data_IF_831545046121
#
_entry.id   IF_831545046121
#
_cell.length_a   1.000
_cell.length_b   1.000
_cell.length_c   1.000
_cell.angle_alpha   90.00
_cell.angle_beta   90.00
_cell.angle_gamma   90.00
#
_symmetry.space_group_name_H-M   'P 1'
#
loop_
_entity.id
_entity.type
_entity.pdbx_description
1 polymer ?
#
# COMPACT_ATOMS: atom_id res chain seq x y z
N UNK A 1 4.14 -40.26 16.50
CA UNK A 1 4.34 -38.74 17.07
C UNK A 1 4.17 -37.87 15.32
N UNK A 2 2.80 -37.29 15.39
CA UNK A 2 3.14 -36.59 14.32
C UNK A 2 4.15 -36.16 13.80
N UNK A 3 4.38 -35.97 12.62
CA UNK A 3 5.58 -35.54 11.73
C UNK A 3 5.84 -33.41 12.21
N UNK A 4 6.61 -33.67 13.48
CA UNK A 4 6.41 -32.22 13.57
C UNK A 4 7.35 -31.35 12.51
N UNK A 5 8.03 -31.84 11.52
CA UNK A 5 8.27 -31.35 10.25
C UNK A 5 7.31 -30.93 9.51
N UNK A 6 6.60 -31.86 9.34
CA UNK A 6 4.59 -31.69 8.55
C UNK A 6 4.50 -29.99 8.89
N UNK A 7 4.41 -29.97 10.30
CA UNK A 7 3.53 -28.81 10.89
C UNK A 7 4.34 -27.78 11.11
N UNK A 8 5.73 -27.70 11.18
CA UNK A 8 6.35 -27.01 10.68
C UNK A 8 6.54 -25.87 9.26
N UNK A 9 6.12 -27.04 8.30
CA UNK A 9 5.92 -26.53 6.81
C UNK A 9 4.77 -25.69 6.18
N UNK A 10 3.89 -26.02 7.24
CA UNK A 10 2.37 -25.33 7.25
C UNK A 10 2.69 -23.95 7.96
N UNK A 11 3.06 -24.10 9.14
CA UNK A 11 3.22 -23.26 9.72
C UNK A 11 4.04 -21.69 8.95
N UNK A 12 5.41 -21.97 8.72
CA UNK A 12 5.61 -21.10 7.43
C UNK A 12 4.91 -20.24 6.43
N UNK A 13 4.50 -20.78 5.56
CA UNK A 13 3.38 -19.96 5.03
C UNK A 13 1.98 -19.12 5.62
N UNK A 14 1.64 -19.59 6.58
CA UNK A 14 0.83 -19.36 7.89
C UNK A 14 1.22 -17.26 8.20
N UNK A 15 2.98 -17.57 8.91
CA UNK A 15 3.28 -16.74 9.24
C UNK A 15 4.10 -15.88 8.20
N UNK A 16 3.84 -16.12 6.86
CA UNK A 16 4.18 -15.19 5.62
C UNK A 16 3.27 -14.34 5.62
N UNK A 17 2.29 -14.75 5.43
CA UNK A 17 0.62 -14.22 5.20
C UNK A 17 0.31 -13.51 6.48
N UNK A 18 0.04 -13.80 7.55
CA UNK A 18 0.46 -13.03 8.45
C UNK A 18 1.49 -11.42 9.04
N UNK A 19 2.37 -11.98 8.12
CA UNK A 19 3.23 -10.64 8.35
C UNK A 19 3.29 -9.94 7.02
N UNK A 20 2.53 -10.63 5.78
CA UNK A 20 2.38 -9.59 4.93
C UNK A 20 0.99 -8.89 5.06
N UNK A 21 -0.02 -9.13 5.55
CA UNK A 21 -0.96 -8.58 6.22
C UNK A 21 -0.84 -7.26 7.07
N UNK A 22 0.37 -7.58 8.22
CA UNK A 22 1.33 -6.92 9.21
C UNK A 22 1.90 -5.58 8.20
N UNK A 23 1.96 -6.10 7.37
CA UNK A 23 3.12 -5.02 6.58
C UNK A 23 1.98 -3.75 5.85
N UNK A 24 1.22 -4.63 5.18
CA UNK A 24 -0.33 -3.55 4.59
C UNK A 24 -0.22 -2.58 5.67
N UNK A 25 -1.03 -3.27 6.86
CA UNK A 25 -1.10 -2.45 7.65
C UNK A 25 -0.28 -1.30 8.30
N UNK A 26 0.41 -2.27 8.36
CA UNK A 26 1.71 -1.00 8.50
C UNK A 26 2.12 0.69 7.44
N UNK A 27 1.74 0.04 5.93
CA UNK A 27 2.01 1.28 5.01
C UNK A 27 1.10 2.17 5.54
N UNK A 28 -0.40 2.00 5.42
CA UNK A 28 -1.63 3.06 5.88
C UNK A 28 -1.11 3.76 7.22
N UNK A 29 -0.42 3.02 7.87
CA UNK A 29 -0.62 3.98 9.58
C UNK A 29 0.79 4.51 9.46
N UNK A 30 2.00 4.60 8.60
CA UNK A 30 3.34 5.55 8.36
C UNK A 30 2.66 6.83 7.86
N UNK A 31 1.57 6.55 6.60
CA UNK A 31 1.23 7.70 6.51
C UNK A 31 0.29 8.34 7.54
N UNK A 32 -0.39 7.68 7.70
CA UNK A 32 -1.49 8.75 9.21
C UNK A 32 -1.00 9.24 9.79
N UNK A 33 0.08 8.66 10.80
CA UNK A 33 0.82 9.66 11.26
C UNK A 33 1.70 10.57 10.26
N UNK A 34 2.25 10.17 9.59
CA UNK A 34 2.64 11.79 8.64
C UNK A 34 1.87 12.55 8.33
N UNK A 35 0.92 12.67 8.00
CA UNK A 35 0.06 13.78 7.55
C UNK A 35 -0.19 14.99 8.24
N UNK A 36 -0.10 15.57 9.12
CA UNK A 36 0.06 16.45 9.84
C UNK A 36 0.92 17.19 9.50
N UNK A 37 2.63 16.34 9.24
CA UNK A 37 3.77 17.12 9.02
C UNK A 37 3.75 16.93 7.66
N UNK A 38 3.20 16.59 6.42
CA UNK A 38 3.17 17.01 5.03
C UNK A 38 1.76 17.88 5.13
N UNK A 39 0.97 18.63 5.38
CA UNK A 39 -0.18 19.09 5.96
C UNK A 39 0.68 20.58 6.19
N UNK A 40 1.44 20.59 7.48
CA UNK A 40 2.14 21.77 7.43
C UNK A 40 3.40 22.02 6.79
N UNK A 41 3.56 21.31 6.30
CA UNK A 41 4.97 21.84 4.94
C UNK A 41 4.53 22.13 3.67
N UNK A 42 3.30 21.67 3.36
CA UNK A 42 2.30 22.19 2.06
C UNK A 42 1.41 23.57 2.56
N UNK A 43 1.31 23.66 3.94
CA UNK A 43 0.55 24.97 4.09
C UNK A 43 -0.99 24.73 3.76
N UNK A 44 -1.61 23.13 4.11
CA UNK A 44 -2.72 22.57 3.64
C UNK A 44 -4.08 22.69 4.86
N UNK A 45 -4.89 22.88 4.05
CA UNK A 45 -5.88 23.00 5.19
C UNK A 45 -6.71 22.14 5.94
N UNK A 46 -7.12 21.69 6.77
CA UNK A 46 -7.10 20.34 7.53
C UNK A 46 -8.33 19.23 6.84
N UNK A 47 -9.45 19.95 5.69
CA UNK A 47 -10.29 19.40 4.55
C UNK A 47 -9.47 18.98 3.90
N UNK A 48 -8.54 19.31 3.41
CA UNK A 48 -7.71 18.48 1.98
C UNK A 48 -6.98 17.47 2.62
N UNK A 49 -6.42 17.82 4.23
CA UNK A 49 -5.55 16.35 4.14
C UNK A 49 -6.53 15.26 4.55
N UNK A 50 -7.16 15.46 5.15
CA UNK A 50 -8.83 14.15 5.26
C UNK A 50 -8.79 13.38 4.03
N UNK A 51 -8.71 14.28 2.77
CA UNK A 51 -8.85 13.68 1.18
C UNK A 51 -7.76 13.04 1.15
N UNK A 52 -6.92 13.53 1.59
CA UNK A 52 -5.73 12.35 1.52
C UNK A 52 -5.41 10.75 2.04
N UNK A 53 -5.94 10.52 3.08
CA UNK A 53 -6.33 9.24 3.62
C UNK A 53 -7.63 8.34 3.02
N UNK A 54 -8.62 9.63 2.20
CA UNK A 54 -9.66 9.13 2.27
C UNK A 54 -9.56 8.30 0.23
N UNK A 55 -8.63 8.95 -0.46
CA UNK A 55 -8.41 8.78 -1.34
C UNK A 55 -7.27 7.44 -1.48
N UNK A 56 -6.54 7.21 -0.05
CA UNK A 56 -6.07 6.10 -0.30
C UNK A 56 -6.83 4.46 0.29
N UNK A 57 -7.90 5.19 1.17
CA UNK A 57 -8.62 3.50 1.19
C UNK A 57 -9.40 3.78 0.32
N UNK A 58 -10.20 4.34 -0.69
CA UNK A 58 -10.54 4.01 -1.84
C UNK A 58 -9.67 3.07 -2.70
N UNK A 59 -8.99 3.55 -3.08
CA UNK A 59 -7.77 2.79 -4.28
C UNK A 59 -7.56 1.85 -3.22
N UNK A 60 -7.07 1.77 -2.20
CA UNK A 60 -6.89 0.12 -1.69
C UNK A 60 -8.69 -0.62 -1.77
N UNK A 61 -9.20 -0.46 -1.54
CA UNK A 61 -10.78 -0.91 -1.42
C UNK A 61 -10.91 -1.68 -3.07
N UNK A 62 -10.29 -0.60 -4.23
CA UNK A 62 -10.67 -1.07 -5.31
C UNK A 62 -9.64 -2.30 -6.04
N UNK A 63 -8.20 -1.92 -5.51
CA UNK A 63 -7.11 -2.91 -5.61
C UNK A 63 -7.37 -4.33 -5.00
N UNK A 64 -7.83 -4.56 -3.96
CA UNK A 64 -7.87 -5.44 -3.41
C UNK A 64 -8.57 -6.56 -4.21
N UNK A 65 -9.63 -6.45 -4.38
CA UNK A 65 -10.49 -7.19 -5.09
C UNK A 65 -9.83 -7.56 -7.27
N UNK A 66 -9.26 -6.32 -7.26
CA UNK A 66 -8.75 -6.23 -8.72
C UNK A 66 -7.54 -6.92 -8.54
N UNK A 67 -6.37 -7.16 -7.86
CA UNK A 67 -5.34 -7.96 -7.44
C UNK A 67 -5.72 -9.75 -8.02
N UNK A 68 -6.83 -10.05 -7.18
CA UNK A 68 -7.12 -11.68 -7.29
C UNK A 68 -7.72 -11.74 -9.07
N UNK A 69 -8.05 -10.42 -9.33
CA UNK A 69 -8.36 -10.90 -10.87
C UNK A 69 -7.17 -10.82 -11.82
N UNK A 70 -6.34 -9.23 -11.81
CA UNK A 70 -5.17 -9.47 -12.33
C UNK A 70 -4.36 -10.55 -12.17
N UNK A 71 -4.10 -11.13 -11.32
CA UNK A 71 -3.19 -12.29 -11.09
C UNK A 71 -3.48 -13.66 -11.91
N UNK A 72 -4.95 -13.79 -12.02
CA UNK A 72 -5.17 -15.09 -13.06
C UNK A 72 -5.14 -14.64 -14.69
N UNK A 73 -5.25 -12.87 -14.82
CA UNK A 73 -5.45 -12.64 -16.06
C UNK A 73 -3.62 -12.57 -16.51
N UNK A 74 -2.86 -11.66 -15.72
CA UNK A 74 -1.66 -11.17 -15.78
C UNK A 74 -0.71 -12.36 -15.50
N UNK A 75 0.46 -12.93 -15.60
CA UNK A 75 1.42 -13.65 -14.72
C UNK A 75 1.87 -13.52 -13.08
N UNK A 76 1.59 -13.78 -12.21
CA UNK A 76 2.25 -12.87 -11.28
C UNK A 76 3.38 -12.14 -10.61
N UNK A 77 4.53 -12.88 -11.57
CA UNK A 77 5.43 -12.31 -12.26
C UNK A 77 5.44 -10.94 -12.79
N UNK A 78 4.63 -10.48 -13.79
CA UNK A 78 4.26 -9.15 -14.27
C UNK A 78 3.69 -8.41 -13.92
N UNK A 79 2.94 -9.44 -13.24
CA UNK A 79 2.13 -7.79 -12.16
C UNK A 79 3.38 -7.62 -10.70
N UNK A 80 3.86 -8.04 -10.24
CA UNK A 80 4.65 -7.60 -8.97
C UNK A 80 5.72 -6.62 -9.54
N UNK A 81 6.89 -6.86 -10.84
CA UNK A 81 7.38 -6.19 -11.63
C UNK A 81 6.87 -4.57 -12.16
N UNK A 82 5.29 -4.88 -12.27
CA UNK A 82 4.35 -3.88 -12.78
C UNK A 82 4.05 -2.91 -11.79
N UNK A 83 3.52 -3.28 -10.86
CA UNK A 83 3.02 -2.90 -9.32
C UNK A 83 4.54 -1.90 -8.87
N UNK A 84 5.49 -2.72 -8.73
CA UNK A 84 6.38 -2.40 -8.29
C UNK A 84 7.64 -1.01 -8.69
N UNK A 85 7.43 -0.91 -10.00
CA UNK A 85 8.09 0.00 -10.94
C UNK A 85 6.63 1.18 -10.61
N UNK A 86 5.56 0.84 -10.50
CA UNK A 86 4.36 1.67 -10.40
C UNK A 86 4.79 2.56 -9.32
N UNK A 87 4.67 1.92 -7.97
CA UNK A 87 4.95 2.31 -6.71
C UNK A 87 6.14 3.39 -6.81
N UNK A 88 7.15 2.60 -7.18
CA UNK A 88 8.20 3.30 -7.18
C UNK A 88 8.87 4.40 -7.81
N UNK A 89 7.70 4.76 -9.22
CA UNK A 89 7.52 6.04 -9.65
C UNK A 89 6.38 6.96 -9.23
N UNK A 90 5.38 6.62 -8.37
CA UNK A 90 4.55 7.50 -7.77
C UNK A 90 5.37 8.19 -7.04
N UNK A 91 5.82 7.26 -6.05
CA UNK A 91 6.26 7.09 -4.89
C UNK A 91 7.59 8.62 -4.96
N UNK A 92 8.17 8.60 -6.51
CA UNK A 92 9.45 9.82 -6.37
C UNK A 92 7.94 11.35 -6.73
N UNK A 93 6.95 10.99 -7.43
CA UNK A 93 6.47 11.68 -8.04
C UNK A 93 5.67 12.40 -6.85
N UNK A 94 4.94 11.89 -5.75
CA UNK A 94 5.23 12.76 -4.65
C UNK A 94 5.44 13.26 -3.80
N UNK A 95 7.61 12.90 -3.93
CA UNK A 95 8.08 13.74 -3.26
C UNK A 95 8.24 14.71 -4.02
N UNK A 96 7.95 14.97 -5.06
CA UNK A 96 8.10 15.87 -6.24
C UNK A 96 6.65 16.84 -6.01
N UNK A 97 6.10 16.45 -5.68
CA UNK A 97 4.45 16.83 -5.24
C UNK A 97 4.75 19.07 -4.79
N UNK A 98 3.87 19.81 -5.75
CA UNK A 98 4.02 21.16 -5.44
C UNK A 98 2.86 21.48 -4.33
N UNK A 99 1.50 21.08 -4.53
CA UNK A 99 0.57 21.28 -4.41
C UNK A 99 -0.60 19.89 -3.51
N UNK A 100 -1.10 20.42 -2.49
CA UNK A 100 -2.29 19.03 -2.12
C UNK A 100 -2.73 17.60 -2.96
N UNK A 101 -3.30 18.80 -4.03
CA UNK A 101 -4.59 18.19 -5.49
C UNK A 101 -3.17 17.14 -6.02
N UNK A 102 -1.92 17.89 -6.40
CA UNK A 102 -0.59 17.06 -6.84
C UNK A 102 -0.61 15.50 -5.92
N UNK A 103 -0.17 16.10 -4.88
CA UNK A 103 -0.17 14.92 -3.81
C UNK A 103 -1.16 13.77 -4.07
N UNK A 104 -2.35 14.40 -3.74
CA UNK A 104 -3.69 13.17 -3.56
C UNK A 104 -4.08 12.21 -5.02
N UNK A 105 -3.09 13.06 -5.82
CA UNK A 105 -3.06 12.47 -7.58
C UNK A 105 -1.97 11.74 -8.12
N UNK A 106 -1.13 11.86 -7.01
CA UNK A 106 0.06 11.02 -7.07
C UNK A 106 0.19 9.59 -6.46
N UNK A 107 -0.80 9.46 -5.48
CA UNK A 107 -0.40 8.46 -4.19
C UNK A 107 -1.63 7.51 -4.39
#
# INVERSE_FOLDING_TARGET
>A
MPDTAAWLKSILPFVVMCFGGFMALLDIQIVASSLQDIGGGLSAAQDQISWVQTAYLIAEIIVIPLSGWLTRVFSTRWLFAASAAGFTVTSLLCALAWNIETMILFR
#
